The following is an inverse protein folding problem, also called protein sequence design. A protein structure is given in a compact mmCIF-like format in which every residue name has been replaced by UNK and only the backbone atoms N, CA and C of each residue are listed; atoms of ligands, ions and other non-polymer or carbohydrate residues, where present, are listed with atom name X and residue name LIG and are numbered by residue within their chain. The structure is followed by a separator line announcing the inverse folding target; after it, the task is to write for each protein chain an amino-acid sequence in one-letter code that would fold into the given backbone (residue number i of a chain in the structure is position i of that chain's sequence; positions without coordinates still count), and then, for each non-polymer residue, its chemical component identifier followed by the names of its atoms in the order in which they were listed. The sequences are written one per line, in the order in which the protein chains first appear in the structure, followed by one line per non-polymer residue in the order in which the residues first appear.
data_IF_204648997845
#
_entry.id   IF_204648997845
#
_cell.length_a   1.000
_cell.length_b   1.000
_cell.length_c   1.000
_cell.angle_alpha   90.00
_cell.angle_beta   90.00
_cell.angle_gamma   90.00
#
_symmetry.space_group_name_H-M   'P 1'
#
loop_
_entity.id
_entity.type
_entity.pdbx_description
1 polymer ?
#
# COMPACT_ATOMS: atom_id res chain seq x y z
N UNK A 1 -12.27 21.35 -12.61
CA UNK A 1 -12.43 20.59 -11.12
C UNK A 1 -13.20 20.21 -10.50
N UNK A 2 -14.62 20.50 -11.04
CA UNK A 2 -16.01 20.15 -10.43
C UNK A 2 -15.56 18.85 -10.27
N UNK A 3 -15.21 18.18 -11.60
CA UNK A 3 -15.04 16.51 -12.10
C UNK A 3 -14.67 15.84 -10.55
N UNK A 4 -13.50 16.17 -9.88
CA UNK A 4 -12.70 15.28 -8.58
C UNK A 4 -13.96 15.38 -8.02
N UNK A 5 -14.72 16.15 -7.82
CA UNK A 5 -15.67 16.20 -6.30
C UNK A 5 -17.18 15.36 -6.82
N UNK A 6 -16.87 15.15 -8.18
CA UNK A 6 -18.25 13.81 -8.75
C UNK A 6 -17.93 12.57 -8.13
N UNK A 7 -16.34 12.71 -8.32
CA UNK A 7 -15.38 11.06 -8.23
C UNK A 7 -15.56 10.74 -6.54
N UNK A 8 -16.04 11.06 -5.54
CA UNK A 8 -16.05 11.41 -4.29
C UNK A 8 -16.23 9.44 -3.76
N UNK A 9 -15.56 8.69 -3.69
CA UNK A 9 -15.65 7.39 -3.12
C UNK A 9 -16.27 7.75 -1.43
N UNK A 10 -16.87 6.56 -1.12
CA UNK A 10 -17.33 6.44 0.54
C UNK A 10 -15.83 6.01 1.11
N UNK A 11 -15.37 6.35 2.65
CA UNK A 11 -14.56 6.71 3.66
C UNK A 11 -14.72 6.51 4.63
N UNK A 12 -14.26 5.73 5.71
CA UNK A 12 -14.65 5.43 7.05
C UNK A 12 -12.96 6.08 7.61
N UNK A 13 -13.12 5.76 8.99
CA UNK A 13 -11.97 5.84 9.77
C UNK A 13 -11.84 5.27 10.85
N UNK A 14 -10.93 4.66 11.00
CA UNK A 14 -10.72 3.26 12.42
C UNK A 14 -9.03 3.73 12.75
N UNK A 15 -8.99 3.04 13.95
CA UNK A 15 -7.50 2.96 14.75
C UNK A 15 -6.66 2.24 14.07
N UNK A 16 -5.58 2.69 13.64
CA UNK A 16 -4.57 1.93 12.80
C UNK A 16 -3.22 2.39 14.05
N UNK A 17 -2.10 1.13 14.44
CA UNK A 17 -1.13 1.75 15.29
C UNK A 17 -1.14 3.00 16.23
N UNK A 18 -2.19 2.36 16.83
CA UNK A 18 -2.76 3.68 17.57
C UNK A 18 -2.88 5.08 17.26
N UNK A 19 -3.61 5.44 16.41
CA UNK A 19 -3.85 6.40 15.74
C UNK A 19 -5.36 6.43 14.86
N UNK A 20 -5.97 7.07 14.55
CA UNK A 20 -7.16 7.10 13.73
C UNK A 20 -6.26 7.84 12.09
N UNK A 21 -7.11 7.18 11.52
CA UNK A 21 -6.67 6.72 9.90
C UNK A 21 -8.14 7.16 9.42
N UNK A 22 -7.99 7.61 8.24
CA UNK A 22 -8.93 7.67 6.86
C UNK A 22 -8.64 6.57 6.00
N UNK A 23 -9.91 6.03 5.43
CA UNK A 23 -9.44 4.75 4.38
C UNK A 23 -10.42 4.96 3.82
N UNK A 24 -10.20 4.66 2.33
CA UNK A 24 -11.42 4.26 1.81
C UNK A 24 -12.81 2.76 2.15
N UNK A 25 -13.47 2.93 1.87
CA UNK A 25 -14.53 1.99 2.40
C UNK A 25 -14.41 0.54 1.89
N UNK A 26 -13.94 0.60 0.58
CA UNK A 26 -14.43 -0.60 0.02
C UNK A 26 -12.55 -1.39 -0.22
N UNK A 27 -11.64 -0.62 0.39
CA UNK A 27 -10.36 -1.04 0.55
C UNK A 27 -9.35 -0.96 1.76
N UNK A 28 -10.91 -0.98 2.53
CA UNK A 28 -10.37 -1.38 4.02
C UNK A 28 -10.07 -3.00 4.12
N UNK A 29 -8.19 -2.64 4.69
CA UNK A 29 -7.88 -4.05 5.27
C UNK A 29 -7.59 -5.08 3.91
N UNK A 30 -7.53 -4.27 2.50
CA UNK A 30 -7.93 -5.45 1.37
C UNK A 30 -6.34 -4.70 0.71
N UNK A 31 -5.51 -3.78 1.17
CA UNK A 31 -4.41 -3.08 0.29
C UNK A 31 -3.33 -4.53 -0.24
N UNK A 32 -3.13 -5.72 0.60
CA UNK A 32 -2.31 -6.38 -0.20
C UNK A 32 -3.02 -6.61 -2.00
N UNK A 33 -4.73 -7.11 -1.64
CA UNK A 33 -4.77 -7.32 -3.28
C UNK A 33 -4.38 -6.40 -4.15
N UNK A 34 -3.83 -5.23 -3.37
CA UNK A 34 -3.49 -3.91 -4.77
C UNK A 34 -2.28 -4.20 -4.74
N UNK A 35 -1.36 -4.61 -4.38
CA UNK A 35 -0.09 -4.18 -4.28
C UNK A 35 0.72 -5.07 -5.23
N UNK A 36 1.69 -4.57 -5.84
CA UNK A 36 2.38 -5.59 -6.63
C UNK A 36 3.59 -6.25 -5.71
N UNK A 37 4.07 -5.90 -4.77
CA UNK A 37 5.28 -6.69 -4.05
C UNK A 37 4.11 -8.12 -3.31
N UNK A 38 3.13 -8.00 -2.89
CA UNK A 38 2.54 -9.28 -2.34
C UNK A 38 1.91 -9.97 -3.30
N UNK A 39 1.68 -9.22 -4.74
CA UNK A 39 1.58 -10.69 -5.92
C UNK A 39 2.68 -11.26 -6.59
N UNK A 40 3.18 -11.95 -5.42
CA UNK A 40 4.18 -12.56 -5.95
C UNK A 40 5.39 -12.22 -6.87
N UNK A 41 5.77 -10.68 -6.73
CA UNK A 41 6.94 -10.14 -6.88
C UNK A 41 8.56 -11.13 -6.29
N UNK A 42 9.17 -11.45 -7.05
CA UNK A 42 10.41 -12.28 -6.89
C UNK A 42 11.14 -11.35 -5.97
N UNK A 43 11.51 -9.71 -6.08
CA UNK A 43 12.13 -9.49 -5.34
C UNK A 43 11.53 -8.64 -3.97
N UNK A 44 10.26 -9.30 -3.53
CA UNK A 44 10.24 -8.89 -2.46
C UNK A 44 9.83 -10.16 -1.09
N UNK A 45 10.97 -9.64 -0.42
CA UNK A 45 11.40 -10.88 0.52
C UNK A 45 11.51 -9.67 1.94
N UNK A 46 9.88 -9.54 2.58
CA UNK A 46 10.12 -9.25 3.78
C UNK A 46 11.06 -9.77 4.80
N UNK A 47 11.67 -8.74 5.49
CA UNK A 47 12.61 -9.17 7.01
C UNK A 47 14.00 -10.14 6.66
N UNK A 48 14.19 -10.12 5.24
CA UNK A 48 15.63 -10.36 4.34
C UNK A 48 16.63 -9.23 4.25
N UNK A 49 17.85 -8.71 4.35
CA UNK A 49 18.77 -8.13 4.35
C UNK A 49 18.52 -7.67 2.67
N UNK A 50 18.12 -8.45 1.47
CA UNK A 50 18.54 -8.58 0.50
C UNK A 50 16.63 -8.44 -0.40
N UNK A 51 15.62 -7.77 0.48
CA UNK A 51 14.50 -7.30 0.11
C UNK A 51 14.53 -6.07 -0.65
N UNK A 52 13.86 -6.01 -1.41
CA UNK A 52 13.29 -5.13 -2.41
C UNK A 52 13.34 -3.89 -1.95
N UNK A 53 14.28 -3.04 -2.22
CA UNK A 53 14.86 -1.85 -1.50
C UNK A 53 13.50 -0.60 -1.94
N UNK A 54 12.51 -0.62 -3.05
CA UNK A 54 11.17 0.06 -3.05
C UNK A 54 10.30 -0.67 -2.17
N UNK A 55 10.31 -1.91 -1.76
CA UNK A 55 9.29 -2.51 -0.39
C UNK A 55 9.82 -1.48 0.52
N UNK A 56 11.47 -2.14 0.77
CA UNK A 56 11.96 -1.50 2.27
C UNK A 56 11.50 0.08 2.35
N UNK A 57 11.82 0.84 1.33
CA UNK A 57 11.54 2.47 1.20
C UNK A 57 9.75 2.66 1.52
N UNK A 58 8.82 1.98 1.01
CA UNK A 58 7.51 2.35 0.91
C UNK A 58 7.10 1.52 2.60
N UNK A 59 7.82 0.80 3.13
CA UNK A 59 7.72 0.75 4.34
C UNK A 59 8.01 1.26 5.63
N UNK A 60 9.27 1.71 5.18
CA UNK A 60 9.25 2.92 5.98
C UNK A 60 8.97 4.36 6.47
N UNK A 61 8.27 4.46 5.08
CA UNK A 61 7.50 5.69 4.89
C UNK A 61 5.81 5.59 5.44
N UNK A 62 5.70 4.43 5.32
CA UNK A 62 3.82 3.50 6.00
C UNK A 62 4.36 4.01 7.46
N UNK A 63 5.38 2.98 8.20
CA UNK A 63 5.88 3.03 9.73
C UNK A 63 5.64 5.34 10.39
N UNK A 64 6.80 5.68 9.21
CA UNK A 64 6.59 6.80 9.36
C UNK A 64 5.43 7.91 9.65
N UNK A 65 4.40 7.59 8.51
CA UNK A 65 2.88 8.83 8.63
C UNK A 65 2.11 7.83 9.03
N UNK A 66 1.98 6.87 9.88
CA UNK A 66 1.07 5.76 9.18
C UNK A 66 0.11 6.18 8.34
N UNK A 67 0.43 5.21 7.34
CA UNK A 67 -0.48 5.20 6.05
C UNK A 67 -0.27 4.52 5.49
N UNK A 68 -1.26 3.43 4.50
CA UNK A 68 -1.32 2.31 3.89
C UNK A 68 -0.78 2.66 1.96
N UNK A 69 0.25 2.30 1.48
CA UNK A 69 0.49 2.62 0.85
C UNK A 69 0.63 1.46 -0.30
N UNK A 70 -0.31 1.08 -1.16
CA UNK A 70 0.42 -0.58 -1.77
C UNK A 70 1.24 0.46 -3.18
N UNK A 71 1.81 -0.86 -3.76
CA UNK A 71 2.85 -0.26 -4.83
C UNK A 71 1.94 -0.80 -5.84
N UNK A 72 1.01 -0.06 -6.60
CA UNK A 72 0.10 -0.33 -7.96
C UNK A 72 0.87 -0.44 -9.26
N UNK A 73 1.61 0.29 -9.13
CA UNK A 73 2.94 0.33 -10.46
C UNK A 73 4.22 0.06 -10.25
N UNK A 74 4.98 -0.70 -10.73
CA UNK A 74 6.65 -0.68 -10.40
C UNK A 74 7.39 -1.02 -11.61
N UNK A 75 8.37 -0.56 -11.89
CA UNK A 75 9.79 -0.80 -13.12
C UNK A 75 9.70 -1.73 -12.90
N UNK A 76 10.27 -2.51 -11.76
CA UNK A 76 11.25 -3.56 -11.27
C UNK A 76 10.05 -5.25 -10.85
N UNK A 77 9.18 -5.05 -10.88
CA UNK A 77 8.10 -5.98 -10.72
C UNK A 77 8.49 -7.40 -11.73
N UNK A 78 8.64 -8.33 -11.15
CA UNK A 78 8.60 -9.41 -11.79
C UNK A 78 7.59 -10.81 -11.02
N UNK A 79 6.87 -11.47 -11.98
CA UNK A 79 6.51 -12.35 -11.04
C UNK A 79 7.10 -13.75 -10.86
N UNK A 80 7.38 -14.19 -9.49
CA UNK A 80 7.89 -15.71 -9.25
C UNK A 80 6.95 -16.77 -10.04
N UNK A 81 5.64 -16.43 -10.60
CA UNK A 81 4.81 -17.91 -10.98
C UNK A 81 4.95 -16.99 -12.42
#
# INVERSE_FOLDING_TARGET
MGKFLEQHKPTVKYEHHGGEVSTFEETKGRHREYCLCHNHCKFFKPGEPDNCQIAQINFSLCLSYNVTTPVIECPKFESEV
#
